data_IF_243331168321
#
_entry.id   IF_243331168321
#
_cell.length_a   1.000
_cell.length_b   1.000
_cell.length_c   1.000
_cell.angle_alpha   90.00
_cell.angle_beta   90.00
_cell.angle_gamma   90.00
#
_symmetry.space_group_name_H-M   'P 1'
#
loop_
_entity.id
_entity.type
_entity.pdbx_description
1 polymer ?
#
# COMPACT_ATOMS: atom_id res chain seq x y z
N UNK A 1 8.08 -24.17 19.51
CA UNK A 1 7.74 -22.36 19.86
C UNK A 1 7.63 -21.67 18.32
N UNK A 2 7.27 -20.29 19.10
CA UNK A 2 7.47 -19.56 17.57
C UNK A 2 9.05 -19.52 17.23
N UNK A 3 10.37 -19.56 17.87
CA UNK A 3 11.45 -19.82 17.32
C UNK A 3 11.58 -20.92 16.38
N UNK A 4 11.03 -21.78 16.89
CA UNK A 4 11.82 -22.98 16.40
C UNK A 4 10.72 -23.53 14.93
N UNK A 5 9.68 -22.80 14.62
CA UNK A 5 9.29 -22.65 13.26
C UNK A 5 10.07 -21.25 12.74
N UNK A 6 9.84 -20.62 12.77
CA UNK A 6 10.49 -19.19 12.39
C UNK A 6 11.88 -20.24 12.13
N UNK A 7 12.92 -20.36 12.62
CA UNK A 7 13.72 -20.83 12.61
C UNK A 7 13.66 -22.08 11.02
N UNK A 8 13.11 -23.02 10.93
CA UNK A 8 12.64 -23.90 10.19
C UNK A 8 11.83 -23.42 8.87
N UNK A 9 11.39 -22.11 8.96
CA UNK A 9 10.49 -21.52 7.67
C UNK A 9 11.91 -20.70 6.76
N UNK A 10 12.84 -20.25 7.44
CA UNK A 10 13.80 -19.64 6.97
C UNK A 10 14.34 -20.38 5.85
N UNK A 11 14.59 -19.53 4.43
CA UNK A 11 15.22 -19.95 3.21
C UNK A 11 13.84 -20.79 2.52
N UNK A 12 13.12 -21.32 3.46
CA UNK A 12 11.47 -21.88 2.74
C UNK A 12 10.26 -21.30 2.45
N UNK A 13 10.83 -20.00 2.58
CA UNK A 13 9.46 -19.15 2.73
C UNK A 13 8.47 -19.50 1.21
N UNK A 14 9.16 -19.77 -0.05
CA UNK A 14 8.58 -19.78 -1.33
C UNK A 14 7.88 -20.94 -1.61
N UNK A 15 7.93 -22.25 -0.62
CA UNK A 15 7.69 -23.36 -0.40
C UNK A 15 5.94 -22.90 0.23
N UNK A 16 6.45 -22.41 1.31
CA UNK A 16 5.69 -22.43 2.40
C UNK A 16 4.20 -21.21 1.69
N UNK A 17 4.48 -20.47 1.04
CA UNK A 17 3.77 -19.41 0.79
C UNK A 17 2.64 -20.36 -0.70
N UNK A 18 3.29 -21.32 -1.58
CA UNK A 18 3.13 -22.05 -2.45
C UNK A 18 1.33 -23.35 -1.70
N UNK A 19 2.32 -23.62 -0.61
CA UNK A 19 1.61 -24.88 0.16
C UNK A 19 0.28 -24.23 0.58
N UNK A 20 0.21 -22.93 1.19
CA UNK A 20 -0.65 -22.36 1.85
C UNK A 20 -1.78 -21.56 0.44
N UNK A 21 -0.89 -21.72 -0.51
CA UNK A 21 -2.18 -21.44 -1.80
C UNK A 21 -1.76 -19.79 -2.99
N UNK A 22 -0.87 -19.35 -2.34
CA UNK A 22 -0.40 -18.12 -2.86
C UNK A 22 0.38 -18.77 -4.25
N UNK A 23 -0.07 -18.80 -5.40
CA UNK A 23 0.44 -18.85 -6.61
C UNK A 23 1.72 -18.38 -7.05
N UNK A 24 2.52 -19.01 -7.41
CA UNK A 24 3.77 -18.80 -7.55
C UNK A 24 4.41 -18.11 -8.40
N UNK A 25 3.19 -17.57 -9.32
CA UNK A 25 3.55 -16.34 -10.18
C UNK A 25 3.28 -15.09 -9.63
N UNK A 26 3.11 -14.88 -8.05
CA UNK A 26 3.79 -14.01 -7.53
C UNK A 26 4.49 -13.96 -6.33
N UNK A 27 5.39 -15.22 -6.30
CA UNK A 27 6.55 -15.19 -5.53
C UNK A 27 7.98 -14.59 -6.32
N UNK A 28 7.92 -13.33 -7.08
CA UNK A 28 9.01 -13.21 -7.69
C UNK A 28 8.70 -11.79 -7.50
N UNK A 29 10.57 -11.73 -7.53
CA UNK A 29 10.74 -10.10 -6.82
C UNK A 29 10.54 -9.25 -8.21
N UNK A 30 9.17 -8.73 -8.36
CA UNK A 30 8.53 -8.24 -9.70
C UNK A 30 7.48 -7.45 -9.08
N UNK A 31 6.88 -6.14 -9.61
CA UNK A 31 6.14 -5.46 -9.06
C UNK A 31 4.82 -6.06 -9.75
N UNK A 32 3.82 -6.29 -9.25
CA UNK A 32 2.46 -6.92 -9.98
C UNK A 32 1.09 -6.60 -8.77
N UNK A 33 0.32 -7.03 -9.27
CA UNK A 33 -1.12 -7.16 -8.58
C UNK A 33 -0.60 -7.76 -7.04
N UNK A 34 -1.41 -7.43 -5.97
CA UNK A 34 -0.98 -8.22 -4.43
C UNK A 34 -1.35 -9.60 -4.33
N UNK A 35 -1.36 -10.50 -4.00
CA UNK A 35 -2.00 -12.00 -3.97
C UNK A 35 -3.22 -11.86 -3.20
N UNK A 36 -2.83 -11.17 -1.93
CA UNK A 36 -4.25 -10.89 -0.66
C UNK A 36 -5.24 -9.57 -1.35
N UNK A 37 -4.93 -8.50 -1.47
CA UNK A 37 -5.42 -7.22 -1.69
C UNK A 37 -5.92 -6.70 -3.64
N UNK A 38 -4.92 -7.38 -4.38
CA UNK A 38 -4.96 -7.06 -5.56
C UNK A 38 -4.60 -5.75 -5.90
N UNK A 39 -5.25 -4.59 -7.11
CA UNK A 39 -4.42 -4.11 -7.33
C UNK A 39 -3.84 -3.99 -8.54
N UNK A 40 -2.45 -3.01 -9.40
CA UNK A 40 -1.77 -2.91 -10.53
C UNK A 40 -0.48 -3.56 -10.63
N UNK A 41 0.38 -2.94 -9.51
CA UNK A 41 2.10 -2.89 -9.59
C UNK A 41 2.31 -3.01 -7.76
N UNK A 42 1.15 -2.77 -6.95
CA UNK A 42 1.38 -2.21 -5.68
C UNK A 42 2.03 -3.85 -4.63
N UNK A 43 2.72 -5.01 -5.49
CA UNK A 43 3.17 -6.15 -4.36
C UNK A 43 4.32 -6.10 -5.32
N UNK A 44 5.53 -6.55 -4.47
CA UNK A 44 6.64 -7.32 -5.06
C UNK A 44 7.18 -8.46 -3.71
N UNK A 45 7.14 -9.35 -4.23
CA UNK A 45 7.73 -10.35 -3.56
C UNK A 45 9.45 -10.60 -3.52
N UNK A 46 10.71 -9.88 -2.48
CA UNK A 46 11.85 -10.47 -2.68
C UNK A 46 12.54 -11.25 -1.78
N UNK A 47 11.75 -12.11 -0.59
CA UNK A 47 12.57 -12.72 0.12
C UNK A 47 14.13 -12.84 0.73
N UNK A 48 13.99 -11.27 0.95
CA UNK A 48 15.37 -10.84 1.47
C UNK A 48 16.08 -12.19 3.10
N UNK A 49 17.02 -12.59 2.29
CA UNK A 49 17.95 -12.79 3.47
C UNK A 49 16.99 -14.24 3.75
N UNK A 50 16.10 -14.70 2.93
CA UNK A 50 14.95 -15.98 3.17
C UNK A 50 14.38 -15.64 4.06
N UNK A 51 13.30 -14.73 4.71
CA UNK A 51 12.56 -14.10 5.15
C UNK A 51 11.25 -13.90 4.70
N UNK A 52 10.98 -14.62 3.70
CA UNK A 52 9.98 -13.96 2.78
C UNK A 52 9.13 -12.59 3.02
N UNK A 53 10.51 -12.23 2.48
CA UNK A 53 9.52 -10.81 2.58
C UNK A 53 9.19 -10.11 1.53
N UNK A 54 8.21 -9.30 1.86
CA UNK A 54 7.67 -8.67 0.41
C UNK A 54 7.23 -7.39 0.91
N UNK A 55 7.02 -6.55 -0.24
CA UNK A 55 6.29 -5.28 -0.27
C UNK A 55 4.71 -5.03 -0.64
N UNK A 56 3.89 -4.44 -0.26
CA UNK A 56 2.79 -4.12 -0.80
C UNK A 56 1.84 -2.44 -0.29
N UNK A 57 1.97 -2.10 -0.45
CA UNK A 57 1.50 -0.26 -0.35
C UNK A 57 -0.16 0.01 0.42
N UNK A 58 -0.64 -1.57 0.53
CA UNK A 58 -1.97 -1.46 1.70
C UNK A 58 -1.62 -2.62 2.48
N UNK A 59 -0.62 -3.04 2.58
CA UNK A 59 -0.32 -3.83 3.89
C UNK A 59 0.26 -2.97 5.34
N UNK A 60 -0.20 -2.94 6.00
CA UNK A 60 0.08 -1.55 7.18
C UNK A 60 1.47 -0.41 6.88
N UNK A 61 2.76 -1.09 7.29
CA UNK A 61 3.76 0.35 6.86
C UNK A 61 4.16 -0.21 5.57
N UNK A 62 3.71 -0.55 4.48
CA UNK A 62 4.01 -0.87 3.18
C UNK A 62 4.81 -2.45 2.87
N UNK A 63 5.24 -3.13 3.93
CA UNK A 63 6.57 -4.29 3.63
C UNK A 63 6.26 -5.03 4.85
N UNK A 64 6.16 -6.24 4.56
CA UNK A 64 6.49 -7.30 5.97
C UNK A 64 7.26 -8.91 5.73
N UNK A 65 7.35 -9.75 6.60
CA UNK A 65 8.24 -10.74 6.32
C UNK A 65 7.08 -12.19 5.44
N UNK A 66 7.51 -12.99 5.67
CA UNK A 66 6.77 -14.23 6.19
C UNK A 66 5.84 -14.81 6.55
N UNK A 67 5.58 -14.56 7.41
CA UNK A 67 4.59 -14.61 8.62
C UNK A 67 2.97 -13.37 8.09
N UNK A 68 4.13 -12.12 8.14
CA UNK A 68 3.01 -11.01 7.73
C UNK A 68 2.27 -11.37 6.10
N UNK A 69 2.71 -12.04 5.20
CA UNK A 69 2.47 -12.14 4.14
C UNK A 69 1.12 -13.61 4.21
N UNK A 70 1.48 -14.21 5.14
CA UNK A 70 0.38 -15.34 5.25
C UNK A 70 -0.49 -14.61 5.96
N UNK A 71 -0.69 -13.89 7.17
CA UNK A 71 -1.72 -12.68 7.59
C UNK A 71 -2.44 -12.44 6.48
N UNK A 72 -1.56 -11.72 5.96
CA UNK A 72 -2.22 -10.67 4.80
C UNK A 72 -3.15 -11.34 3.37
N UNK A 73 -2.56 -12.65 3.46
CA UNK A 73 -3.43 -13.16 2.34
C UNK A 73 -4.63 -14.14 2.62
N UNK A 74 -4.35 -14.62 3.93
CA UNK A 74 -5.34 -15.61 4.73
C UNK A 74 -6.37 -14.47 5.66
N UNK A 75 -6.12 -13.23 5.70
CA UNK A 75 -6.73 -12.26 6.27
C UNK A 75 -6.88 -12.61 7.95
N UNK A 76 -5.80 -12.76 8.50
CA UNK A 76 -5.84 -13.92 9.61
C UNK A 76 -5.12 -13.17 10.83
N UNK A 77 -4.82 -13.79 11.52
CA UNK A 77 -4.34 -12.85 13.28
C UNK A 77 -3.04 -13.76 13.19
N UNK A 78 -1.80 -13.45 14.04
CA UNK A 78 -0.77 -14.11 14.32
C UNK A 78 -0.52 -15.72 14.49
N UNK A 79 -1.22 -16.43 15.24
CA UNK A 79 -1.90 -17.21 16.12
C UNK A 79 -2.01 -17.81 14.77
N UNK A 80 -3.37 -17.71 14.02
CA UNK A 80 -3.80 -18.84 12.93
C UNK A 80 -2.41 -18.85 11.57
N UNK A 81 -1.98 -17.40 11.64
CA UNK A 81 -0.52 -18.01 10.47
C UNK A 81 0.32 -18.58 11.13
N UNK A 82 0.86 -18.74 12.05
CA UNK A 82 1.85 -19.56 13.20
C UNK A 82 1.35 -20.76 12.76
N UNK A 83 -0.05 -21.09 12.69
CA UNK A 83 -0.69 -22.33 13.15
C UNK A 83 -0.62 -22.90 11.28
N UNK A 84 -1.05 -21.90 10.77
CA UNK A 84 -1.04 -22.91 9.62
C UNK A 84 0.78 -23.05 8.75
N UNK A 85 1.43 -21.76 8.96
CA UNK A 85 2.62 -22.35 8.85
C UNK A 85 3.35 -23.46 9.20
N UNK A 86 3.10 -24.02 10.97
CA UNK A 86 3.76 -24.89 11.92
C UNK A 86 2.99 -25.88 11.07
N UNK A 87 1.74 -26.04 10.49
CA UNK A 87 1.12 -27.01 9.45
C UNK A 87 1.84 -27.52 8.46
N UNK A 88 2.27 -26.69 7.10
CA UNK A 88 3.40 -26.67 6.34
C UNK A 88 4.19 -27.57 6.52
N UNK A 89 5.09 -27.19 8.00
CA UNK A 89 6.15 -27.93 8.23
C UNK A 89 6.15 -29.06 8.70
N UNK A 90 4.90 -29.47 8.93
CA UNK A 90 4.88 -30.69 10.39
C UNK A 90 5.29 -30.73 10.99
N UNK A 91 5.18 -29.06 12.30
CA UNK A 91 6.04 -29.07 13.54
C UNK A 91 4.95 -29.01 14.11
N UNK A 92 3.33 -28.95 14.05
CA UNK A 92 2.61 -29.13 14.89
C UNK A 92 1.85 -30.27 14.79
N UNK A 93 1.54 -31.45 15.96
CA UNK A 93 0.55 -32.11 16.31
C UNK A 93 -0.66 -31.46 16.37
N UNK A 94 -1.34 -30.62 15.37
CA UNK A 94 -2.69 -30.56 15.14
C UNK A 94 -3.10 -30.88 13.79
N UNK A 95 -3.83 -31.03 13.94
CA UNK A 95 -4.91 -31.11 12.52
C UNK A 95 -4.60 -30.45 11.44
N UNK A 96 -3.90 -30.31 10.49
CA UNK A 96 -4.13 -29.58 9.58
C UNK A 96 -5.29 -28.88 8.99
N UNK A 97 -5.51 -27.45 9.85
CA UNK A 97 -6.50 -26.96 8.95
C UNK A 97 -7.24 -27.08 7.93
N UNK A 98 -8.15 -27.59 7.22
CA UNK A 98 -8.65 -27.46 5.84
C UNK A 98 -8.44 -26.03 5.71
N UNK A 99 -7.33 -25.89 4.92
CA UNK A 99 -7.35 -24.56 4.37
C UNK A 99 -8.13 -24.63 3.36
N UNK A 100 -9.66 -24.03 3.18
CA UNK A 100 -10.21 -23.36 2.56
C UNK A 100 -9.85 -22.42 2.22
N UNK A 101 -9.63 -21.79 1.28
CA UNK A 101 -9.98 -20.88 0.88
C UNK A 101 -11.15 -20.18 0.27
N UNK A 102 -11.69 -19.79 1.42
CA UNK A 102 -12.79 -18.75 1.78
C UNK A 102 -12.35 -17.68 1.51
N UNK A 103 -11.52 -17.28 0.82
CA UNK A 103 -11.39 -15.57 -0.25
C UNK A 103 -12.49 -15.09 0.26
N UNK A 104 -13.14 -14.35 0.71
CA UNK A 104 -14.23 -13.43 0.61
C UNK A 104 -13.41 -12.60 -0.97
N UNK A 105 -14.33 -12.79 -1.96
CA UNK A 105 -13.34 -12.38 -3.20
C UNK A 105 -13.46 -10.86 -2.44
N UNK A 106 -12.83 -10.12 -2.12
CA UNK A 106 -12.88 -8.51 -1.83
C UNK A 106 -13.14 -8.62 -3.40
N UNK A 107 -14.56 -7.84 -3.74
CA UNK A 107 -14.91 -7.72 -5.42
C UNK A 107 -13.62 -6.30 -5.19
N UNK A 108 -12.89 -6.50 -6.23
CA UNK A 108 -11.91 -4.76 -5.71
C UNK A 108 -12.68 -3.09 -5.75
N UNK A 109 -12.26 -3.29 -4.92
CA UNK A 109 -12.73 -2.06 -3.81
C UNK A 109 -12.97 -1.17 -5.12
N UNK A 110 -13.94 -1.00 -5.72
CA UNK A 110 -14.33 -0.03 -7.38
C UNK A 110 -13.14 1.25 -6.84
N UNK A 111 -12.51 1.08 -7.74
CA UNK A 111 -10.70 2.52 -7.73
C UNK A 111 -11.91 3.76 -7.74
N UNK A 112 -11.60 4.43 -6.44
CA UNK A 112 -12.13 5.24 -6.09
C UNK A 112 -11.71 6.39 -7.45
N UNK A 113 -13.22 6.71 -7.89
CA UNK A 113 -12.82 7.41 -8.85
C UNK A 113 -11.60 8.86 -9.13
N UNK A 114 -10.52 8.45 -8.87
CA UNK A 114 -9.50 9.14 -8.22
C UNK A 114 -9.20 9.95 -9.57
N UNK A 115 -9.71 9.78 -10.59
CA UNK A 115 -9.43 10.73 -12.23
C UNK A 115 -10.66 12.06 -11.71
N UNK A 116 -11.73 11.66 -11.73
CA UNK A 116 -12.89 12.35 -11.43
C UNK A 116 -12.68 13.70 -10.53
N UNK A 117 -12.11 12.68 -9.32
CA UNK A 117 -11.65 13.83 -8.22
C UNK A 117 -10.67 14.76 -8.73
N UNK A 118 -9.14 14.22 -9.03
CA UNK A 118 -8.22 14.79 -9.49
C UNK A 118 -8.78 16.29 -10.44
N UNK A 119 -9.63 15.83 -11.80
CA UNK A 119 -10.40 16.35 -12.60
C UNK A 119 -11.15 17.39 -11.91
N UNK A 120 -11.72 17.55 -10.76
CA UNK A 120 -13.05 18.24 -10.18
C UNK A 120 -11.73 19.26 -9.52
N UNK A 121 -10.95 18.73 -8.72
CA UNK A 121 -9.81 19.78 -8.19
C UNK A 121 -9.05 20.65 -8.75
N UNK A 122 -8.69 19.86 -10.15
CA UNK A 122 -8.10 21.10 -11.16
C UNK A 122 -9.50 21.91 -11.75
N UNK A 123 -10.32 21.45 -12.17
CA UNK A 123 -11.41 23.02 -12.22
C UNK A 123 -11.82 23.46 -11.61
N UNK A 124 -11.93 23.49 -10.32
CA UNK A 124 -11.91 24.45 -9.07
C UNK A 124 -11.17 24.92 -8.62
N UNK A 125 -9.52 24.74 -9.65
CA UNK A 125 -8.47 25.51 -8.77
C UNK A 125 -8.64 26.89 -9.91
N UNK A 126 -8.23 28.24 -9.65
CA UNK A 126 -7.86 29.02 -10.38
C UNK A 126 -6.48 29.75 -11.36
N UNK A 127 -6.69 29.84 -12.24
CA UNK A 127 -4.51 30.36 -13.03
C UNK A 127 -4.58 31.42 -12.13
N UNK A 128 -3.05 31.03 -12.09
CA UNK A 128 -2.11 31.50 -10.80
C UNK A 128 -1.85 33.09 -12.27
N UNK A 129 -2.18 34.14 -11.30
CA UNK A 129 -1.82 35.65 -11.75
C UNK A 129 -0.65 36.22 -11.27
N UNK A 130 -0.38 37.40 -11.61
CA UNK A 130 1.12 38.10 -10.86
C UNK A 130 0.81 38.23 -9.29
N UNK A 131 -0.65 38.27 -9.30
CA UNK A 131 -0.86 38.72 -8.11
C UNK A 131 -1.47 37.80 -6.76
N UNK A 132 -1.57 36.39 -7.24
CA UNK A 132 -1.96 35.30 -6.72
C UNK A 132 -0.95 35.05 -5.57
N UNK A 133 -1.73 34.47 -4.14
CA UNK A 133 -0.81 34.40 -3.39
C UNK A 133 -0.01 33.34 -3.32
N UNK A 134 0.16 32.17 -4.32
CA UNK A 134 0.71 31.28 -4.87
C UNK A 134 2.18 32.04 -5.10
N UNK A 135 2.05 32.88 -6.22
CA UNK A 135 3.05 33.63 -6.79
C UNK A 135 4.08 34.69 -5.83
N UNK A 136 2.97 35.38 -4.93
CA UNK A 136 3.87 36.10 -3.79
C UNK A 136 4.96 34.72 -3.00
N UNK A 137 4.06 33.60 -2.58
CA UNK A 137 4.78 32.69 -2.22
C UNK A 137 5.91 31.87 -2.43
N UNK A 138 6.14 31.78 -3.91
CA UNK A 138 7.13 31.42 -4.72
C UNK A 138 8.54 32.13 -4.79
N UNK A 139 7.83 33.65 -4.99
CA UNK A 139 8.57 34.87 -4.86
C UNK A 139 9.43 35.08 -3.47
N UNK A 140 8.82 35.00 -2.55
CA UNK A 140 9.40 35.05 -0.86
C UNK A 140 10.41 33.97 -1.14
N UNK A 141 10.17 32.22 -1.84
CA UNK A 141 10.84 31.76 -2.30
C UNK A 141 12.17 31.37 -3.08
N UNK A 142 12.59 33.35 -3.81
CA UNK A 142 13.41 32.92 -4.24
C UNK A 142 12.82 32.55 -5.93
N UNK A 143 11.68 31.82 -6.27
CA UNK A 143 11.67 31.50 -7.66
C UNK A 143 10.66 32.47 -8.14
N UNK A 144 11.07 33.72 -8.67
CA UNK A 144 10.66 34.66 -9.38
C UNK A 144 10.80 33.58 -10.89
N UNK A 145 9.77 34.03 -11.52
CA UNK A 145 9.49 33.75 -13.07
C UNK A 145 8.99 34.46 -13.88
N UNK A 146 9.42 34.64 -15.00
CA UNK A 146 9.20 35.85 -15.75
C UNK A 146 8.19 35.22 -17.02
N UNK A 147 7.92 34.02 -16.90
CA UNK A 147 6.07 33.42 -17.31
C UNK A 147 5.95 32.11 -16.41
N UNK A 148 4.23 32.57 -16.06
CA UNK A 148 3.77 32.16 -15.20
C UNK A 148 3.42 30.73 -15.85
N UNK A 149 3.42 29.32 -14.90
CA UNK A 149 3.43 27.99 -16.06
C UNK A 149 1.83 27.72 -15.66
N UNK A 150 1.24 27.33 -16.75
CA UNK A 150 0.07 27.16 -17.01
C UNK A 150 -0.15 25.79 -16.41
N UNK A 151 0.73 25.20 -16.05
CA UNK A 151 0.10 23.65 -15.39
C UNK A 151 0.33 23.66 -13.80
N UNK A 152 0.41 25.13 -12.89
CA UNK A 152 0.03 25.10 -12.19
C UNK A 152 -0.71 26.07 -11.88
N UNK A 153 -2.22 25.69 -10.91
CA UNK A 153 -3.09 26.60 -10.37
C UNK A 153 -3.03 26.61 -9.17
N UNK A 154 -3.93 27.67 -8.31
CA UNK A 154 -4.28 28.41 -7.37
C UNK A 154 -6.11 27.73 -6.59
N UNK A 155 -5.60 27.08 -5.27
CA UNK A 155 -7.03 26.58 -5.11
C UNK A 155 -6.99 27.12 -3.97
N UNK A 156 -7.90 28.19 -3.63
CA UNK A 156 -7.57 29.11 -2.61
C UNK A 156 -8.70 27.99 -0.69
N UNK A 157 -8.86 26.99 -1.18
CA UNK A 157 -9.54 26.35 -0.15
C UNK A 157 -9.33 24.90 0.14
N UNK A 158 -8.46 24.13 0.44
CA UNK A 158 -8.14 22.48 0.51
C UNK A 158 -8.50 22.19 1.66
N UNK A 159 -9.28 20.75 1.71
CA UNK A 159 -9.27 19.95 3.57
C UNK A 159 -7.77 19.26 3.50
N UNK A 160 -7.23 19.76 4.31
CA UNK A 160 -6.08 18.90 5.24
C UNK A 160 -6.40 18.08 6.33
N UNK A 161 -5.35 17.18 5.70
CA UNK A 161 -5.74 15.69 6.46
C UNK A 161 -4.20 15.12 6.96
N UNK A 162 -4.33 15.21 8.12
CA UNK A 162 -2.46 13.86 8.91
C UNK A 162 -2.99 13.00 9.27
N UNK A 163 -2.11 11.71 9.67
CA UNK A 163 -2.13 10.52 9.49
C UNK A 163 -2.33 10.58 11.16
N UNK A 164 -3.42 10.51 11.75
CA UNK A 164 -3.76 9.98 12.81
C UNK A 164 -3.45 8.21 13.50
N UNK A 165 -3.40 7.45 14.19
CA UNK A 165 -3.15 6.35 14.80
C UNK A 165 -4.06 5.44 14.19
N UNK A 166 -5.61 6.06 14.13
CA UNK A 166 -6.51 5.24 14.00
C UNK A 166 -6.99 5.44 12.53
N UNK A 167 -7.22 6.19 12.37
CA UNK A 167 -8.26 7.05 11.07
C UNK A 167 -7.46 8.68 10.71
N UNK A 168 -7.44 8.96 9.48
CA UNK A 168 -6.94 10.62 9.07
C UNK A 168 -7.62 11.57 10.32
N UNK A 169 -7.45 12.56 10.55
CA UNK A 169 -7.73 13.27 11.23
C UNK A 169 -7.69 14.88 10.58
N UNK A 170 -9.10 15.53 10.39
CA UNK A 170 -8.84 17.13 9.47
C UNK A 170 -8.38 17.87 10.65
N UNK A 171 -7.39 18.65 9.66
CA UNK A 171 -6.63 19.93 10.53
C UNK A 171 -7.20 21.08 10.51
N UNK A 172 -8.07 20.88 8.97
CA UNK A 172 -8.75 22.71 8.29
C UNK A 172 -8.59 22.68 6.94
N UNK A 173 -8.63 23.83 6.32
CA UNK A 173 -9.01 24.21 4.78
C UNK A 173 -7.68 25.19 4.73
N UNK A 174 -6.99 25.14 3.77
CA UNK A 174 -5.72 26.08 3.66
C UNK A 174 -5.56 26.18 2.49
N UNK A 175 -5.20 27.53 1.71
CA UNK A 175 -4.61 27.65 0.27
C UNK A 175 -3.64 26.63 -0.15
N UNK A 176 -3.75 26.09 -1.44
CA UNK A 176 -2.96 25.46 -1.83
C UNK A 176 -2.94 25.40 -3.51
N UNK A 177 -1.21 24.70 -4.32
CA UNK A 177 -0.96 25.18 -5.49
C UNK A 177 -1.03 23.81 -6.19
N UNK A 178 -2.27 23.92 -6.88
CA UNK A 178 -2.29 22.38 -7.98
C UNK A 178 -1.16 22.32 -8.63
N UNK A 179 -0.95 21.46 -9.29
CA UNK A 179 0.61 20.99 -10.44
C UNK A 179 -0.20 20.04 -11.14
N UNK A 180 -0.12 20.06 -12.80
CA UNK A 180 -0.41 19.32 -13.10
C UNK A 180 0.67 18.83 -13.64
N UNK A 181 1.46 17.46 -13.53
CA UNK A 181 2.52 17.12 -14.15
C UNK A 181 1.95 15.74 -14.87
N UNK A 182 2.38 15.90 -16.20
CA UNK A 182 2.60 15.22 -17.81
C UNK A 182 3.69 13.85 -18.00
#
# INVERSE_FOLDING_TARGET
TYQDIKAAAQYRWQEIHAAIGIDQRYLKNKHQPCPACGGKDRFRYDDKDGNGTFICSHYHNGAGDGFGLVMHYLNCGFDEALRAVAGVLHMGGANPLPISPTRPQTQPRPEKDQIGKLAALWNGAEPITADSPAVQYLKSRGLGMAQLPENVRFLREADYWTTGEDKPLFIGRFPCMVCAIR
#
